data_IF_795227382056
#
_entry.id   IF_795227382056
#
_cell.length_a   1.000
_cell.length_b   1.000
_cell.length_c   1.000
_cell.angle_alpha   90.00
_cell.angle_beta   90.00
_cell.angle_gamma   90.00
#
_symmetry.space_group_name_H-M   'P 1'
#
loop_
_entity.id
_entity.type
_entity.pdbx_description
1 polymer ?
#
# COMPACT_ATOMS: atom_id res chain seq x y z
N UNK A 1 19.60 -3.21 7.00
CA UNK A 1 19.05 -1.87 6.98
C UNK A 1 18.57 -1.61 8.61
N UNK A 2 18.73 -0.26 9.18
CA UNK A 2 18.79 0.07 10.42
C UNK A 2 17.89 1.16 10.59
N UNK A 3 16.70 0.62 10.55
CA UNK A 3 14.93 2.36 10.78
C UNK A 3 15.25 3.34 11.85
N UNK A 4 16.66 2.36 12.90
CA UNK A 4 16.10 3.30 13.49
C UNK A 4 17.46 4.79 13.39
N UNK A 5 18.41 4.59 12.60
CA UNK A 5 19.49 5.02 12.06
C UNK A 5 19.25 6.04 10.32
N UNK A 6 18.29 5.51 9.92
CA UNK A 6 17.91 6.16 8.73
C UNK A 6 16.90 6.05 8.25
N UNK A 7 15.75 6.87 7.12
CA UNK A 7 14.71 7.42 6.46
C UNK A 7 14.48 5.64 6.32
N UNK A 8 13.49 5.11 6.12
CA UNK A 8 13.25 4.13 5.38
C UNK A 8 12.36 4.95 4.19
N UNK A 9 13.27 4.83 2.61
CA UNK A 9 12.86 5.01 1.35
C UNK A 9 12.92 3.74 0.24
N UNK A 10 11.80 4.00 -0.45
CA UNK A 10 11.71 3.06 -1.58
C UNK A 10 11.74 3.05 -3.19
N UNK A 11 13.19 3.54 -3.85
CA UNK A 11 13.05 4.68 -4.72
C UNK A 11 12.26 3.87 -6.17
N UNK A 12 12.57 2.19 -5.87
CA UNK A 12 12.04 1.61 -7.20
C UNK A 12 11.24 0.13 -6.73
N UNK A 13 10.23 0.60 -6.03
CA UNK A 13 9.09 -0.44 -6.28
C UNK A 13 8.30 -1.33 -7.05
N UNK A 14 7.78 -2.06 -7.60
CA UNK A 14 7.41 -3.07 -8.48
C UNK A 14 5.99 -1.93 -8.75
N UNK A 15 5.89 -1.21 -9.41
CA UNK A 15 4.63 -0.62 -10.29
C UNK A 15 4.23 -0.99 -11.44
N UNK A 16 4.82 -2.06 -11.86
CA UNK A 16 4.55 -3.08 -13.06
C UNK A 16 6.25 -3.91 -13.27
N UNK A 17 6.28 -4.80 -14.51
CA UNK A 17 6.97 -5.38 -14.41
C UNK A 17 6.72 -5.63 -16.26
N UNK A 18 7.65 -5.62 -17.07
CA UNK A 18 8.33 -5.67 -18.50
C UNK A 18 8.25 -7.68 -18.54
N UNK A 19 7.46 -7.66 -19.96
CA UNK A 19 7.39 -9.48 -20.28
C UNK A 19 9.17 -9.71 -20.79
N UNK A 20 9.72 -10.89 -20.34
CA UNK A 20 10.73 -11.47 -21.04
C UNK A 20 10.46 -12.24 -22.48
N UNK A 21 11.22 -12.17 -23.17
CA UNK A 21 11.21 -13.19 -24.06
C UNK A 21 10.58 -14.67 -24.02
N UNK A 22 11.49 -15.02 -22.91
CA UNK A 22 11.30 -16.44 -22.44
C UNK A 22 10.22 -16.21 -21.10
N UNK A 23 9.28 -15.33 -20.69
CA UNK A 23 8.61 -15.48 -19.59
C UNK A 23 7.58 -14.24 -20.04
N UNK A 24 6.45 -14.57 -20.13
CA UNK A 24 5.22 -13.63 -20.72
C UNK A 24 4.28 -13.67 -20.10
N UNK A 25 4.17 -13.23 -18.19
CA UNK A 25 3.07 -13.31 -17.74
C UNK A 25 2.29 -11.85 -17.86
N UNK A 26 1.02 -12.01 -17.12
CA UNK A 26 0.13 -10.96 -16.76
C UNK A 26 0.08 -10.51 -15.14
N UNK A 27 0.46 -9.18 -15.14
CA UNK A 27 0.99 -9.00 -14.21
C UNK A 27 -0.23 -9.09 -13.12
N UNK A 28 -0.68 -9.67 -11.92
CA UNK A 28 -1.26 -9.24 -11.00
C UNK A 28 -1.57 -7.48 -10.28
N UNK A 29 -2.75 -7.03 -10.71
CA UNK A 29 -2.62 -5.19 -10.25
C UNK A 29 -2.41 -5.17 -9.39
N UNK A 30 -3.67 -5.99 -8.17
CA UNK A 30 -3.08 -5.69 -6.91
C UNK A 30 -2.33 -6.24 -6.45
N UNK A 31 -1.22 -6.67 -6.58
CA UNK A 31 0.04 -6.95 -6.11
C UNK A 31 0.90 -5.27 -5.94
N UNK A 32 0.48 -4.25 -6.68
CA UNK A 32 0.73 -3.07 -6.31
C UNK A 32 0.49 -2.57 -5.54
N UNK A 33 -0.85 -2.43 -5.09
CA UNK A 33 -0.95 -1.67 -4.17
C UNK A 33 -0.68 -2.11 -2.85
N UNK A 34 -0.71 -3.41 -2.82
CA UNK A 34 -0.32 -4.95 -1.87
C UNK A 34 1.21 -4.52 -1.46
N UNK A 35 1.92 -4.17 -2.72
CA UNK A 35 3.17 -3.71 -2.04
C UNK A 35 3.76 -2.44 -1.72
N UNK A 36 2.60 -1.57 -1.86
CA UNK A 36 3.07 -0.04 -2.13
C UNK A 36 2.56 -0.10 -0.22
N UNK A 37 0.90 -0.92 -0.34
CA UNK A 37 0.68 -1.22 1.64
C UNK A 37 1.32 -1.14 2.56
N UNK A 38 2.37 -2.88 2.18
CA UNK A 38 3.42 -3.31 3.30
C UNK A 38 4.66 -2.69 3.69
N UNK A 39 4.87 -1.43 2.22
CA UNK A 39 6.10 -0.57 2.80
C UNK A 39 5.77 0.75 3.42
N UNK A 40 4.50 1.35 3.48
CA UNK A 40 4.08 2.01 4.18
C UNK A 40 3.93 1.20 5.26
N UNK A 41 3.29 0.44 5.44
CA UNK A 41 2.90 -0.46 7.37
C UNK A 41 4.75 -0.71 7.59
N UNK A 42 5.26 -1.35 6.60
CA UNK A 42 6.93 -1.34 7.32
C UNK A 42 7.63 0.34 7.59
N UNK A 43 6.92 1.55 7.44
CA UNK A 43 7.61 2.77 8.12
C UNK A 43 8.09 3.27 6.75
N UNK A 44 7.80 2.96 5.58
CA UNK A 44 8.75 3.61 4.42
C UNK A 44 7.36 4.63 4.29
N UNK A 45 8.61 5.75 4.41
CA UNK A 45 8.14 7.14 4.04
C UNK A 45 8.34 8.09 2.60
N UNK A 46 9.18 6.76 2.03
CA UNK A 46 8.90 7.94 0.33
C UNK A 46 8.96 6.43 -0.44
N UNK A 47 7.82 6.87 -1.64
CA UNK A 47 7.26 5.46 -2.44
C UNK A 47 7.91 5.79 -3.71
N UNK A 48 8.80 5.60 -4.07
CA UNK A 48 8.97 5.27 -6.19
C UNK A 48 8.68 4.37 -6.27
N UNK A 49 8.21 4.32 -7.85
CA UNK A 49 7.67 2.99 -8.64
C UNK A 49 8.19 3.12 -9.57
N UNK A 50 8.83 1.67 -9.82
CA UNK A 50 9.24 1.14 -11.03
C UNK A 50 8.81 -0.09 -12.11
N UNK A 51 7.63 0.62 -12.72
CA UNK A 51 7.52 1.65 -13.24
C UNK A 51 6.07 1.98 -12.95
N UNK A 52 5.64 3.36 -13.26
CA UNK A 52 4.07 3.73 -12.62
C UNK A 52 3.57 4.13 -13.64
N UNK A 53 4.58 4.55 -14.53
CA UNK A 53 4.26 5.10 -16.30
C UNK A 53 5.22 4.06 -16.65
N UNK A 54 4.25 3.29 -18.48
CA UNK A 54 5.41 2.81 -19.45
C UNK A 54 5.97 4.33 -20.10
N UNK A 55 6.29 3.98 -21.32
CA UNK A 55 6.24 4.57 -22.54
C UNK A 55 6.96 4.12 -23.75
N UNK A 56 7.87 4.52 -24.77
CA UNK A 56 8.37 4.23 -25.86
C UNK A 56 9.51 4.24 -25.99
N UNK A 57 10.46 3.36 -26.04
CA UNK A 57 11.83 3.44 -26.26
C UNK A 57 12.07 4.16 -27.62
N UNK A 58 13.25 5.17 -27.43
CA UNK A 58 13.67 5.80 -28.91
C UNK A 58 14.35 5.00 -29.64
N UNK A 59 14.24 5.26 -31.30
CA UNK A 59 15.50 4.21 -31.93
C UNK A 59 16.54 4.94 -31.92
N UNK A 60 17.74 3.74 -31.35
CA UNK A 60 19.07 4.63 -31.76
C UNK A 60 19.61 4.70 -32.93
N UNK A 61 20.31 5.09 -33.46
CA UNK A 61 21.37 5.45 -34.66
C UNK A 61 22.25 3.81 -35.26
N UNK A 62 22.82 3.32 -34.20
CA UNK A 62 23.99 2.12 -34.08
C UNK A 62 22.80 0.80 -33.96
N UNK A 63 22.42 1.15 -32.72
CA UNK A 63 21.34 -0.03 -32.32
C UNK A 63 19.64 0.13 -32.79
N UNK A 64 19.31 -0.89 -32.87
CA UNK A 64 17.44 -0.28 -32.90
C UNK A 64 16.92 -0.32 -32.03
N UNK A 65 16.87 -0.26 -30.67
CA UNK A 65 16.52 0.15 -29.71
C UNK A 65 17.31 -0.14 -28.10
N UNK A 66 16.66 0.22 -27.27
CA UNK A 66 17.19 -0.08 -26.36
C UNK A 66 17.04 -1.63 -25.52
N UNK A 67 18.09 -2.60 -25.57
CA UNK A 67 18.03 -4.06 -24.95
C UNK A 67 18.01 -3.70 -23.52
N UNK A 68 16.72 -4.07 -22.70
CA UNK A 68 16.67 -4.66 -21.31
C UNK A 68 16.26 -5.69 -21.57
N UNK A 69 16.13 -6.84 -20.20
CA UNK A 69 15.84 -7.80 -20.04
C UNK A 69 15.59 -9.06 -21.06
N UNK A 70 16.85 -9.04 -21.77
CA UNK A 70 17.84 -9.76 -23.11
C UNK A 70 16.92 -9.45 -24.43
N UNK A 71 15.76 -8.70 -24.86
CA UNK A 71 15.18 -8.66 -25.13
C UNK A 71 15.33 -6.88 -26.07
N UNK A 72 15.74 -6.80 -27.54
CA UNK A 72 15.41 -5.04 -27.85
C UNK A 72 13.66 -4.89 -27.92
N UNK A 73 13.41 -3.83 -27.10
CA UNK A 73 11.65 -3.25 -27.21
C UNK A 73 11.73 -2.02 -27.85
N UNK A 74 10.72 -1.98 -28.14
CA UNK A 74 10.07 -0.43 -28.77
C UNK A 74 9.36 -0.08 -27.66
N UNK A 75 8.13 -1.14 -27.29
CA UNK A 75 7.40 -0.69 -26.15
C UNK A 75 8.09 -1.09 -24.21
N UNK A 76 7.96 0.20 -23.93
CA UNK A 76 8.31 0.14 -22.24
C UNK A 76 7.18 0.45 -21.63
N UNK A 77 6.43 -0.56 -22.08
CA UNK A 77 5.04 -0.10 -20.82
C UNK A 77 4.77 -0.48 -19.72
N UNK A 78 5.86 -2.42 -19.68
CA UNK A 78 5.85 -2.70 -18.26
C UNK A 78 4.72 -3.33 -17.21
N UNK A 79 3.54 -2.92 -18.27
CA UNK A 79 2.47 -3.51 -17.50
C UNK A 79 2.10 -2.35 -16.17
N UNK A 80 2.56 -1.53 -16.65
CA UNK A 80 2.67 -0.21 -15.36
C UNK A 80 1.15 0.33 -15.48
N UNK A 81 1.09 0.99 -14.16
CA UNK A 81 -0.63 1.95 -13.51
C UNK A 81 -1.07 2.91 -15.02
N UNK A 82 -0.15 3.71 -15.77
CA UNK A 82 -0.38 4.25 -16.77
C UNK A 82 0.73 3.68 -18.08
N UNK A 83 0.07 3.16 -18.98
CA UNK A 83 0.90 2.46 -19.87
C UNK A 83 1.41 3.13 -20.77
N UNK A 84 1.69 2.41 -21.70
CA UNK A 84 2.86 3.47 -23.02
C UNK A 84 2.11 4.50 -23.61
N UNK A 85 0.44 3.99 -23.94
CA UNK A 85 -0.21 5.23 -24.50
C UNK A 85 -1.06 5.99 -23.64
N UNK A 86 -0.80 6.38 -22.47
CA UNK A 86 -1.81 6.49 -21.18
C UNK A 86 -2.65 6.22 -21.07
N UNK A 87 -3.17 4.71 -20.90
CA UNK A 87 -3.98 3.77 -20.88
C UNK A 87 -4.11 3.81 -19.34
N UNK A 88 -5.30 4.05 -18.33
CA UNK A 88 -5.53 3.49 -17.03
C UNK A 88 -5.47 1.90 -16.68
N UNK A 89 -4.94 1.57 -16.14
CA UNK A 89 -4.85 0.29 -15.71
C UNK A 89 -5.63 0.27 -14.62
N UNK A 90 -6.18 -1.24 -13.71
CA UNK A 90 -6.29 -1.34 -12.56
C UNK A 90 -5.69 -0.62 -11.33
N UNK A 91 -4.24 -1.16 -11.21
CA UNK A 91 -3.03 -0.38 -10.20
C UNK A 91 -3.28 0.79 -10.23
N UNK A 92 -3.88 1.68 -11.47
CA UNK A 92 -3.76 3.33 -11.25
C UNK A 92 -4.93 3.39 -9.91
N UNK A 93 -5.99 2.70 -10.11
CA UNK A 93 -7.16 3.32 -9.10
C UNK A 93 -6.67 2.86 -8.04
N UNK A 94 -6.08 1.90 -7.77
CA UNK A 94 -6.04 1.13 -6.35
C UNK A 94 -4.68 2.17 -5.74
N UNK A 95 -3.92 2.46 -6.35
CA UNK A 95 -2.83 3.30 -6.24
C UNK A 95 -3.26 4.61 -5.81
N UNK A 96 -4.27 5.40 -6.61
CA UNK A 96 -4.70 6.82 -6.31
C UNK A 96 -5.69 6.41 -5.05
N UNK A 97 -6.15 6.31 -4.34
CA UNK A 97 -6.54 5.56 -3.03
C UNK A 97 -5.59 5.83 -2.26
N UNK A 98 -4.94 5.07 -2.11
CA UNK A 98 -3.93 4.86 -1.37
C UNK A 98 -2.35 6.51 -1.68
N UNK A 99 -2.32 6.71 -2.90
CA UNK A 99 -1.82 7.98 -2.93
C UNK A 99 -2.60 9.19 -2.02
N UNK A 100 -3.27 9.23 -1.98
CA UNK A 100 -4.59 10.14 -1.87
C UNK A 100 -4.99 9.99 -0.36
N UNK A 101 -5.22 9.01 0.66
CA UNK A 101 -4.75 8.75 1.58
C UNK A 101 -2.95 9.27 2.10
N UNK A 102 -1.55 8.47 1.48
CA UNK A 102 -0.73 9.33 1.98
C UNK A 102 -0.24 10.67 2.25
N UNK A 103 -1.16 11.32 0.94
CA UNK A 103 -0.61 13.09 0.62
C UNK A 103 -1.32 13.74 2.18
N UNK A 104 -2.91 13.18 2.13
CA UNK A 104 -3.56 13.78 3.15
C UNK A 104 -3.31 13.78 4.53
N UNK A 105 -2.48 12.87 4.82
CA UNK A 105 -2.16 12.47 6.24
C UNK A 105 -0.35 12.63 6.23
N UNK A 106 0.11 12.53 5.67
CA UNK A 106 1.51 12.19 5.50
C UNK A 106 2.70 12.94 7.07
N UNK A 107 1.67 14.64 7.41
CA UNK A 107 2.86 15.12 7.96
C UNK A 107 2.53 14.03 9.52
N UNK A 108 1.02 13.48 9.67
CA UNK A 108 1.14 12.59 10.85
C UNK A 108 1.45 11.34 10.33
N UNK A 109 1.75 10.17 9.88
CA UNK A 109 2.11 9.60 9.22
C UNK A 109 3.65 9.05 9.32
N UNK A 110 4.42 10.38 8.65
CA UNK A 110 5.89 10.68 9.28
C UNK A 110 6.55 10.42 10.27
N UNK A 111 5.47 10.62 11.41
CA UNK A 111 5.95 10.38 12.72
C UNK A 111 5.74 9.63 13.75
N UNK A 112 5.16 8.66 12.96
CA UNK A 112 4.71 7.37 13.59
C UNK A 112 5.64 6.14 13.40
N UNK A 113 6.08 5.47 14.27
CA UNK A 113 6.77 4.14 14.28
C UNK A 113 5.94 3.05 13.92
N UNK A 114 6.94 1.97 13.28
CA UNK A 114 6.14 0.39 12.78
C UNK A 114 6.30 -0.50 14.47
N UNK A 115 5.17 -1.02 14.86
CA UNK A 115 4.82 -2.18 15.53
C UNK A 115 4.25 -3.35 14.81
N UNK A 116 5.21 -4.22 14.88
CA UNK A 116 4.42 -5.62 14.54
C UNK A 116 3.78 -6.48 15.57
N UNK A 117 2.63 -7.31 15.03
CA UNK A 117 2.15 -7.92 16.51
C UNK A 117 2.84 -9.27 16.82
N UNK A 118 3.21 -9.41 17.81
CA UNK A 118 3.74 -10.73 18.27
C UNK A 118 3.19 -12.13 17.24
N UNK A 119 4.90 -12.83 17.13
CA UNK A 119 4.68 -13.86 16.36
C UNK A 119 4.58 -13.53 14.54
N UNK A 120 4.59 -12.06 14.29
CA UNK A 120 4.44 -11.92 12.52
C UNK A 120 5.66 -12.13 12.17
N UNK A 121 6.68 -12.71 12.40
CA UNK A 121 7.88 -12.64 11.85
C UNK A 121 7.93 -14.51 11.34
N UNK A 122 6.86 -15.15 11.99
CA UNK A 122 7.03 -16.45 12.21
C UNK A 122 6.23 -16.98 11.58
N UNK A 123 4.90 -15.47 10.49
CA UNK A 123 3.86 -16.38 9.54
C UNK A 123 4.70 -16.67 7.71
N UNK A 124 4.47 -17.75 7.36
CA UNK A 124 4.87 -18.11 6.53
C UNK A 124 4.38 -17.76 5.35
N UNK A 125 4.99 -17.47 4.22
CA UNK A 125 4.51 -17.02 2.39
C UNK A 125 3.16 -17.94 2.53
N UNK A 126 2.83 -19.19 2.90
CA UNK A 126 2.23 -19.86 1.79
C UNK A 126 1.09 -20.06 3.21
N UNK A 127 1.04 -19.48 4.21
CA UNK A 127 -0.15 -18.93 5.38
C UNK A 127 -1.13 -18.02 4.70
N UNK A 128 -2.64 -19.18 4.47
CA UNK A 128 -3.58 -18.12 3.97
C UNK A 128 -4.74 -18.07 4.66
N UNK A 129 -4.43 -17.93 6.45
CA UNK A 129 -5.09 -18.12 6.99
C UNK A 129 -4.69 -17.07 8.05
N UNK A 130 -3.86 -16.96 8.31
CA UNK A 130 -3.44 -16.10 9.09
C UNK A 130 -3.81 -14.20 8.80
N UNK A 131 -4.35 -13.42 9.27
CA UNK A 131 -4.49 -11.94 8.70
C UNK A 131 -3.02 -11.13 8.97
N UNK A 132 -2.90 -10.81 8.05
CA UNK A 132 -1.54 -10.19 8.28
C UNK A 132 -1.70 -8.51 8.52
N UNK A 133 -0.92 -8.15 9.50
CA UNK A 133 -1.32 -6.64 9.62
C UNK A 133 0.03 -6.40 10.76
N UNK A 134 0.58 -5.08 10.69
CA UNK A 134 1.48 -4.00 11.50
C UNK A 134 -0.06 -2.87 11.55
N UNK A 135 1.07 -2.00 12.76
CA UNK A 135 0.46 -0.91 13.55
C UNK A 135 1.45 0.62 13.25
N UNK A 136 1.00 1.57 12.86
CA UNK A 136 1.77 3.10 12.77
C UNK A 136 1.62 3.84 13.94
N UNK A 137 2.18 3.81 14.81
CA UNK A 137 1.41 4.62 16.06
C UNK A 137 2.39 5.40 16.76
N UNK A 138 1.92 6.39 17.55
CA UNK A 138 2.72 7.42 18.17
C UNK A 138 2.51 7.11 20.11
N UNK A 139 2.26 5.51 19.84
CA UNK A 139 1.62 4.93 21.03
C UNK A 139 0.28 5.16 21.88
N UNK A 140 -0.36 6.26 20.98
CA UNK A 140 -2.00 6.84 21.45
C UNK A 140 -2.90 6.77 20.01
N UNK A 141 -1.92 7.05 18.90
CA UNK A 141 -2.76 7.11 17.79
C UNK A 141 -2.12 6.88 16.44
N UNK A 142 -2.91 6.13 15.62
CA UNK A 142 -2.01 5.40 14.51
C UNK A 142 -3.29 5.41 13.87
N UNK A 143 -2.53 3.79 12.88
CA UNK A 143 -3.41 3.08 11.71
C UNK A 143 -2.83 2.06 11.64
N UNK A 144 -3.96 0.70 11.78
CA UNK A 144 -3.45 -0.22 11.59
C UNK A 144 -3.49 -1.21 9.84
N UNK A 145 -2.89 -1.09 9.48
CA UNK A 145 -2.78 -2.20 8.15
C UNK A 145 -2.93 -3.04 8.02
N UNK A 146 -3.58 -3.44 7.12
CA UNK A 146 -4.12 -4.94 6.55
C UNK A 146 -3.85 -5.28 5.41
N UNK A 147 -3.16 -6.50 5.49
CA UNK A 147 -3.29 -7.12 3.83
C UNK A 147 -3.48 -8.72 3.76
N UNK A 148 -4.18 -8.53 3.09
CA UNK A 148 -4.74 -10.36 2.59
C UNK A 148 -4.38 -10.57 1.30
N UNK A 149 -3.44 -9.91 0.25
CA UNK A 149 -2.58 -10.26 -0.72
C UNK A 149 -1.55 -11.13 -0.52
N UNK A 150 -1.03 -12.12 -0.79
CA UNK A 150 0.07 -12.66 -1.40
C UNK A 150 0.37 -12.99 -2.63
N UNK A 151 1.65 -13.38 -2.75
CA UNK A 151 1.99 -13.38 -4.56
C UNK A 151 2.02 -15.51 -4.55
N UNK A 152 1.88 -15.79 -5.49
CA UNK A 152 1.80 -17.35 -5.88
C UNK A 152 0.84 -17.80 -4.78
N UNK A 153 0.03 -17.49 -4.43
CA UNK A 153 -1.13 -18.09 -3.74
C UNK A 153 -2.85 -17.62 -3.30
N UNK A 154 -3.76 -18.36 -3.47
CA UNK A 154 -4.99 -17.36 -3.78
C UNK A 154 -5.21 -17.31 -1.85
N UNK A 155 -5.58 -16.22 -1.08
CA UNK A 155 -5.74 -16.09 0.30
C UNK A 155 -7.07 -15.95 0.08
N UNK A 156 -7.80 -16.47 0.96
CA UNK A 156 -8.92 -16.75 1.59
C UNK A 156 -9.82 -15.02 2.30
N UNK A 157 -11.09 -15.05 1.87
CA UNK A 157 -11.53 -13.61 2.83
C UNK A 157 -11.24 -14.14 4.64
N UNK A 158 -11.12 -13.28 4.94
CA UNK A 158 -10.94 -12.52 6.49
C UNK A 158 -12.67 -12.84 7.25
N UNK A 159 -13.12 -12.99 7.72
CA UNK A 159 -14.35 -12.87 8.63
C UNK A 159 -14.06 -12.54 9.89
N UNK A 160 -14.53 -11.71 10.70
CA UNK A 160 -14.56 -11.72 12.18
C UNK A 160 -13.78 -11.75 12.76
N UNK A 161 -12.31 -11.15 12.11
CA UNK A 161 -11.00 -10.53 12.44
C UNK A 161 -11.30 -10.10 14.07
N UNK A 162 -10.02 -9.80 14.55
CA UNK A 162 -10.00 -9.34 15.70
C UNK A 162 -9.07 -7.97 16.37
N UNK A 163 -8.39 -7.63 16.58
CA UNK A 163 -7.00 -6.83 16.44
C UNK A 163 -7.38 -5.75 18.09
N UNK A 164 -6.26 -6.34 18.91
CA UNK A 164 -6.31 -5.23 20.25
C UNK A 164 -5.02 -4.70 20.23
N UNK A 165 -5.72 -3.07 20.41
CA UNK A 165 -4.43 -2.37 20.40
C UNK A 165 -4.09 -2.25 22.03
N UNK A 166 -2.95 -2.09 22.72
CA UNK A 166 -2.60 -1.33 23.80
C UNK A 166 -1.91 0.20 23.56
N UNK A 167 -2.65 0.88 23.76
CA UNK A 167 -2.54 2.57 23.95
C UNK A 167 -1.96 3.18 24.94
N UNK A 168 -1.24 3.76 25.12
CA UNK A 168 -1.19 5.32 25.79
C UNK A 168 -2.20 5.39 27.03
N UNK A 169 -3.28 5.87 25.69
CA UNK A 169 -4.40 6.16 26.50
C UNK A 169 -5.81 4.95 26.85
N UNK A 170 -5.53 3.26 26.96
CA UNK A 170 -5.78 2.41 27.44
C UNK A 170 -5.93 1.54 25.89
N UNK A 171 -6.79 0.84 26.48
CA UNK A 171 -7.28 -0.71 25.55
C UNK A 171 -8.37 -0.12 24.04
N UNK A 172 -8.13 -0.43 23.09
CA UNK A 172 -8.62 -0.19 21.72
C UNK A 172 -8.96 -1.84 21.01
N UNK A 173 -10.15 -2.65 21.16
CA UNK A 173 -10.14 -3.64 20.37
C UNK A 173 -11.05 -3.33 19.10
N UNK A 174 -10.87 -3.94 17.97
CA UNK A 174 -11.54 -3.46 16.67
C UNK A 174 -11.81 -4.99 16.09
N UNK A 175 -13.27 -5.20 16.27
CA UNK A 175 -13.50 -6.52 16.35
C UNK A 175 -14.23 -6.57 14.73
N UNK A 176 -15.16 -7.77 14.54
CA UNK A 176 -15.49 -7.73 13.62
C UNK A 176 -14.92 -7.27 12.11
N UNK A 177 -13.88 -7.57 12.14
CA UNK A 177 -13.26 -7.10 10.91
C UNK A 177 -13.20 -7.79 9.73
N UNK A 178 -13.86 -8.06 8.54
CA UNK A 178 -13.46 -8.59 7.10
C UNK A 178 -13.14 -7.85 6.28
N UNK A 179 -12.46 -8.63 5.51
CA UNK A 179 -11.34 -8.03 3.98
C UNK A 179 -11.01 -8.76 3.40
N UNK A 180 -11.66 -9.06 1.72
CA UNK A 180 -12.00 -9.51 1.17
C UNK A 180 -10.26 -10.13 0.15
N UNK A 181 -10.43 -11.76 -0.08
CA UNK A 181 -9.19 -11.98 -0.78
C UNK A 181 -8.55 -11.27 -1.17
N UNK A 182 -6.73 -10.93 -1.85
CA UNK A 182 -6.25 -9.39 -2.41
C UNK A 182 -6.79 -8.16 -2.23
N UNK A 183 -6.99 -8.14 -1.03
CA UNK A 183 -7.92 -6.50 -0.47
C UNK A 183 -6.55 -6.09 0.76
N UNK A 184 -6.44 -5.19 0.97
CA UNK A 184 -5.77 -4.57 1.88
C UNK A 184 -6.76 -2.95 2.12
N UNK A 185 -6.76 -2.57 4.05
CA UNK A 185 -7.34 -1.60 4.31
C UNK A 185 -5.86 -1.27 5.45
N UNK A 186 -6.81 -0.31 5.47
CA UNK A 186 -5.52 1.35 6.45
C UNK A 186 -6.98 1.37 7.37
N UNK A 187 -6.90 1.17 8.86
CA UNK A 187 -7.83 1.58 9.80
C UNK A 187 -7.51 2.34 10.92
N UNK A 188 -8.06 3.43 11.09
CA UNK A 188 -7.37 4.72 11.57
C UNK A 188 -8.07 4.18 12.80
N UNK A 189 -7.17 4.99 14.51
CA UNK A 189 -7.56 4.38 15.27
C UNK A 189 -6.67 5.88 16.24
N UNK A 190 -7.57 6.24 17.61
CA UNK A 190 -7.03 7.69 18.46
C UNK A 190 -6.82 8.54 17.93
N UNK A 191 -7.39 8.96 16.30
CA UNK A 191 -7.02 10.29 15.77
C UNK A 191 -7.85 11.48 16.51
N UNK A 192 -7.64 12.74 16.16
CA UNK A 192 -7.70 13.56 16.55
C UNK A 192 -8.98 14.21 15.27
N UNK A 193 -10.08 14.55 15.39
CA UNK A 193 -10.56 15.21 13.93
C UNK A 193 -11.70 16.25 14.54
N UNK A 194 -10.89 17.39 14.48
CA UNK A 194 -11.15 18.91 15.10
C UNK A 194 -12.00 18.89 16.16
N UNK A 195 -10.56 18.25 17.07
CA UNK A 195 -11.52 17.88 19.05
C UNK A 195 -12.06 17.05 19.47
N UNK A 196 -12.45 16.28 18.16
CA UNK A 196 -13.28 15.11 18.44
C UNK A 196 -12.56 14.16 17.93
N UNK A 197 -12.11 13.04 19.08
CA UNK A 197 -11.69 11.88 19.12
C UNK A 197 -12.39 10.70 18.72
N UNK A 198 -11.52 10.09 17.22
CA UNK A 198 -11.96 9.33 16.80
C UNK A 198 -11.37 7.53 17.40
N UNK A 199 -11.95 7.16 18.38
CA UNK A 199 -11.36 5.98 18.70
C UNK A 199 -10.75 5.29 17.93
N UNK A 200 -11.76 4.20 17.17
CA UNK A 200 -11.11 3.89 15.56
C UNK A 200 -12.44 3.76 14.71
N UNK A 201 -12.17 3.21 13.67
CA UNK A 201 -13.25 2.95 12.57
C UNK A 201 -12.45 2.17 11.69
N UNK A 202 -13.88 1.35 11.24
CA UNK A 202 -13.64 -0.17 10.11
C UNK A 202 -13.97 0.82 8.88
N UNK A 203 -13.62 1.86 8.77
CA UNK A 203 -13.61 2.56 6.81
C UNK A 203 -11.92 2.95 6.95
N UNK A 204 -11.31 2.95 5.88
CA UNK A 204 -10.03 3.63 5.51
C UNK A 204 -10.29 5.08 5.39
N UNK A 205 -9.69 5.99 6.25
CA UNK A 205 -9.29 7.45 5.83
C UNK A 205 -8.92 7.31 4.00
N UNK A 206 -9.11 8.44 3.04
CA UNK A 206 -9.41 8.89 2.33
C UNK A 206 -8.28 10.33 2.20
N UNK A 207 -9.19 11.07 2.30
CA UNK A 207 -9.53 12.79 2.29
C UNK A 207 -9.40 13.72 3.15
N UNK A 208 -8.93 14.85 3.23
CA UNK A 208 -9.50 15.26 4.22
C UNK A 208 -9.30 17.03 3.16
N UNK A 209 -10.80 17.64 2.82
CA UNK A 209 -11.20 19.15 2.51
C UNK A 209 -11.24 20.01 3.17
N UNK A 210 -10.52 21.33 3.19
CA UNK A 210 -10.54 22.32 4.02
C UNK A 210 -11.04 23.45 3.15
N UNK A 211 -12.63 23.82 3.36
CA UNK A 211 -13.08 25.27 2.34
C UNK A 211 -13.81 25.57 3.06
N UNK A 212 -13.89 27.40 3.26
CA UNK A 212 -14.87 28.42 3.80
C UNK A 212 -15.20 27.84 5.13
N UNK A 213 -13.79 27.50 5.85
CA UNK A 213 -13.60 27.38 7.51
C UNK A 213 -14.39 25.83 7.87
N UNK A 214 -14.48 25.03 7.05
CA UNK A 214 -15.18 23.60 7.11
C UNK A 214 -14.03 22.80 7.15
N UNK A 215 -13.78 21.71 7.19
CA UNK A 215 -13.09 20.73 7.57
C UNK A 215 -14.17 19.29 7.28
N UNK A 216 -14.09 19.02 5.84
CA UNK A 216 -14.38 17.65 5.47
C UNK A 216 -13.55 16.51 5.59
N UNK A 217 -13.82 15.36 6.56
CA UNK A 217 -13.15 13.77 6.37
C UNK A 217 -13.81 13.03 5.47
N UNK A 218 -12.74 12.60 4.42
CA UNK A 218 -13.75 11.60 3.60
C UNK A 218 -13.51 9.89 4.06
N UNK A 219 -14.05 8.71 4.10
CA UNK A 219 -13.51 7.89 4.16
C UNK A 219 -14.73 6.99 3.55
N UNK A 220 -14.02 5.68 2.92
CA UNK A 220 -14.60 4.84 2.29
C UNK A 220 -14.16 3.37 3.05
N UNK A 221 -15.12 2.20 2.51
CA UNK A 221 -14.92 0.79 3.39
C UNK A 221 -14.66 0.35 2.46
N UNK A 222 -13.40 -0.95 2.37
CA UNK A 222 -12.93 -1.37 2.34
C UNK A 222 -14.07 -3.21 1.85
N UNK A 223 -13.77 -3.49 0.47
CA UNK A 223 -14.33 -4.57 0.54
C UNK A 223 -13.65 -5.96 0.88
#
# INVERSE_FOLDING_TARGET
YEPESMPYACCEMGGGMSCYYYYRFQLPYESVDAMANIKMAGGCNFLGYYMFRGGSNPKGEKTPFLNECQCPKISYDYQAAIGEYGQLRPSFYRLKALHTFASNYSDFLCRLVTVLPEGAEDIKPEDIETLRYSVRTDGKSGFVFLNNYQDHVTCKDKEGERICLETKNGKIEISEISLAAGEEAILPFGLDVEGIRLVYAKAQPLSIVRENGKTVYFFFVPD
#
